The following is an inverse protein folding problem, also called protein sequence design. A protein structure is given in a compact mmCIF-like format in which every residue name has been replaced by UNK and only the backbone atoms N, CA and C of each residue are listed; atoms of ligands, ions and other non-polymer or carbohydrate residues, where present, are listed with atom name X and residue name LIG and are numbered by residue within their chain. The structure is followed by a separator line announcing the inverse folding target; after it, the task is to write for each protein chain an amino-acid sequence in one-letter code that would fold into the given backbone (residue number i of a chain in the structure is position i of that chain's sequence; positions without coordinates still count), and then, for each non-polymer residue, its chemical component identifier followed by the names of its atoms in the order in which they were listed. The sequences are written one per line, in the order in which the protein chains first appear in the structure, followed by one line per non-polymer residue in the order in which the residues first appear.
data_IF_973573538971
#
_entry.id   IF_973573538971
#
_cell.length_a   1.000
_cell.length_b   1.000
_cell.length_c   1.000
_cell.angle_alpha   90.00
_cell.angle_beta   90.00
_cell.angle_gamma   90.00
#
_symmetry.space_group_name_H-M   'P 1'
#
loop_
_entity.id
_entity.type
_entity.pdbx_description
1 polymer ?
#
# COMPACT_ATOMS: atom_id res chain seq x y z
N UNK A 1 58.03 -20.28 22.69
CA UNK A 1 56.90 -19.75 22.63
C UNK A 1 56.54 -19.24 23.52
N UNK A 2 56.07 -17.80 23.38
CA UNK A 2 55.90 -17.12 25.26
C UNK A 2 54.42 -17.54 26.01
N UNK A 3 54.28 -17.20 26.75
CA UNK A 3 53.58 -17.87 27.89
C UNK A 3 52.61 -16.45 28.26
N UNK A 4 51.64 -16.37 28.55
CA UNK A 4 50.81 -15.31 29.75
C UNK A 4 49.69 -16.24 30.33
N UNK A 5 49.27 -15.81 31.92
CA UNK A 5 48.22 -16.31 32.46
C UNK A 5 48.62 -15.30 33.51
N UNK A 6 47.10 -14.13 33.47
CA UNK A 6 47.23 -13.68 35.21
C UNK A 6 45.89 -12.89 34.44
N UNK A 7 44.97 -13.13 36.55
CA UNK A 7 44.11 -12.44 36.74
C UNK A 7 44.35 -11.17 36.98
N UNK A 8 42.89 -10.43 37.05
CA UNK A 8 42.06 -9.52 38.49
C UNK A 8 40.36 -9.38 38.47
N UNK A 9 39.94 -9.76 39.68
CA UNK A 9 38.78 -9.28 40.14
C UNK A 9 38.73 -7.92 40.08
N UNK A 10 37.65 -7.44 40.84
CA UNK A 10 37.27 -6.30 41.27
C UNK A 10 36.46 -5.04 40.66
N UNK A 11 35.17 -4.38 41.04
CA UNK A 11 34.18 -4.34 42.63
C UNK A 11 33.00 -4.60 41.78
N UNK A 12 32.42 -5.29 42.68
CA UNK A 12 30.69 -5.23 43.37
C UNK A 12 30.54 -3.56 43.72
N UNK A 13 29.83 -2.25 42.64
CA UNK A 13 29.04 -1.15 43.34
C UNK A 13 27.45 -1.57 43.38
N UNK A 14 26.42 -1.83 44.02
CA UNK A 14 25.15 -1.26 43.93
C UNK A 14 24.55 -0.22 43.28
N UNK A 15 23.48 -0.73 42.33
CA UNK A 15 21.99 0.09 42.27
C UNK A 15 22.46 1.85 42.11
N UNK A 16 22.13 2.49 40.61
CA UNK A 16 20.98 3.30 40.81
C UNK A 16 19.77 2.91 39.80
N UNK A 17 18.82 2.92 40.03
CA UNK A 17 17.90 3.37 39.39
C UNK A 17 17.77 4.38 38.24
N UNK A 18 18.05 3.77 37.01
CA UNK A 18 18.06 4.84 35.16
C UNK A 18 18.22 4.05 34.38
N UNK A 19 16.34 3.44 34.05
CA UNK A 19 15.76 3.25 33.40
C UNK A 19 15.96 3.95 32.25
N UNK A 20 17.16 3.90 31.59
CA UNK A 20 17.46 4.29 29.84
C UNK A 20 17.17 3.08 29.13
N UNK A 21 15.57 2.96 28.72
CA UNK A 21 15.46 2.02 27.70
C UNK A 21 16.35 2.58 26.55
N UNK A 22 17.49 2.30 26.47
CA UNK A 22 18.22 2.91 24.78
C UNK A 22 16.94 1.85 23.69
N UNK A 23 15.69 2.72 23.31
CA UNK A 23 15.03 1.89 22.36
C UNK A 23 16.08 1.91 21.34
N UNK A 24 16.51 0.33 20.76
CA UNK A 24 16.62 1.10 19.44
C UNK A 24 15.98 1.28 18.61
N UNK A 25 16.42 1.31 17.53
CA UNK A 25 16.04 2.64 16.64
C UNK A 25 14.84 1.81 15.51
N UNK A 26 14.53 0.49 15.87
CA UNK A 26 13.79 -0.66 15.62
C UNK A 26 12.03 -0.50 16.25
N UNK A 27 12.60 -0.50 17.57
CA UNK A 27 11.72 0.43 18.06
C UNK A 27 11.18 1.50 18.00
N UNK A 28 11.59 2.38 17.82
CA UNK A 28 11.23 3.65 17.68
C UNK A 28 10.74 3.68 16.14
N UNK A 29 10.49 2.97 15.15
CA UNK A 29 9.94 2.52 13.99
C UNK A 29 8.48 1.76 14.17
N UNK A 30 8.40 1.66 15.21
CA UNK A 30 6.94 0.39 15.75
C UNK A 30 6.13 1.87 15.98
N UNK A 31 6.46 3.11 16.55
CA UNK A 31 5.42 4.23 17.34
C UNK A 31 4.65 4.87 16.05
N UNK A 32 4.95 4.73 14.56
CA UNK A 32 4.03 5.18 13.51
C UNK A 32 3.18 4.22 13.68
N UNK A 33 1.68 4.96 13.99
CA UNK A 33 0.58 4.10 13.29
C UNK A 33 0.78 3.91 11.66
N UNK A 34 0.08 2.85 11.30
CA UNK A 34 0.47 1.66 9.99
C UNK A 34 -0.28 2.78 9.07
N UNK A 35 0.24 2.96 8.09
CA UNK A 35 -0.45 3.79 6.83
C UNK A 35 0.18 3.28 5.24
N UNK A 36 -0.61 3.16 4.53
CA UNK A 36 -0.27 2.65 3.02
C UNK A 36 -0.25 3.88 2.20
N UNK A 37 1.05 4.55 1.67
CA UNK A 37 1.70 5.19 0.77
C UNK A 37 1.82 4.78 -0.87
N UNK A 38 0.81 5.41 -1.63
CA UNK A 38 0.81 5.64 -2.71
C UNK A 38 1.44 6.70 -3.10
N UNK A 39 2.29 6.28 -5.24
CA UNK A 39 1.94 7.39 -5.86
C UNK A 39 0.76 7.86 -6.45
N UNK A 40 -0.39 8.51 -6.53
CA UNK A 40 -1.30 8.84 -7.11
C UNK A 40 -0.75 10.13 -8.41
N UNK A 41 -1.97 9.78 -9.56
CA UNK A 41 -1.52 10.95 -10.48
C UNK A 41 -3.45 11.18 -11.12
N UNK A 42 -3.83 12.04 -10.80
CA UNK A 42 -5.02 13.04 -11.28
C UNK A 42 -4.74 13.92 -12.38
N UNK A 43 -5.26 14.12 -13.20
CA UNK A 43 -5.62 14.86 -14.32
C UNK A 43 -6.79 15.77 -13.67
N UNK A 44 -6.28 17.24 -13.54
CA UNK A 44 -7.22 18.55 -13.12
C UNK A 44 -8.00 18.82 -14.71
N UNK A 45 -9.35 18.71 -14.69
CA UNK A 45 -9.72 18.84 -15.82
C UNK A 45 -9.72 20.25 -16.41
N UNK A 46 -10.05 21.29 -15.04
CA UNK A 46 -9.93 22.56 -14.81
C UNK A 46 -8.26 23.34 -15.33
N UNK A 47 -7.55 22.61 -14.87
CA UNK A 47 -6.28 23.22 -15.00
C UNK A 47 -5.66 22.21 -16.43
N UNK A 48 -5.97 21.48 -16.66
CA UNK A 48 -5.79 20.45 -18.15
C UNK A 48 -4.27 20.25 -17.97
N UNK A 49 -4.02 19.76 -16.47
CA UNK A 49 -2.96 19.58 -15.89
C UNK A 49 -2.92 17.93 -14.79
N UNK A 50 -2.19 17.50 -15.29
CA UNK A 50 -1.40 15.94 -14.69
C UNK A 50 -0.77 16.65 -13.41
N UNK A 51 -1.37 16.02 -12.06
CA UNK A 51 -0.83 16.46 -10.80
C UNK A 51 -0.42 14.80 -10.21
N UNK A 52 0.38 15.02 -9.82
CA UNK A 52 0.93 13.86 -8.39
C UNK A 52 0.93 14.12 -7.05
N UNK A 53 0.34 12.85 -6.46
CA UNK A 53 0.07 13.18 -5.26
C UNK A 53 0.51 11.77 -4.21
N UNK A 54 1.38 12.38 -3.00
CA UNK A 54 1.43 11.11 -2.31
C UNK A 54 -0.03 10.76 -1.53
N UNK A 55 -0.65 9.58 -1.72
CA UNK A 55 -1.91 9.39 -1.08
C UNK A 55 -1.74 8.67 -0.26
N UNK A 56 -1.89 8.60 1.84
CA UNK A 56 -1.56 8.02 2.23
C UNK A 56 -3.07 7.57 3.15
N UNK A 57 -3.58 6.34 3.23
CA UNK A 57 -4.30 5.67 3.79
C UNK A 57 -4.43 4.89 4.97
N UNK A 58 -4.66 5.27 6.34
CA UNK A 58 -5.04 4.49 7.32
C UNK A 58 -5.32 3.57 7.32
N UNK A 59 -5.64 2.52 7.20
CA UNK A 59 -6.37 1.00 7.89
C UNK A 59 -6.76 0.78 9.11
N UNK A 60 -6.44 1.53 10.38
CA UNK A 60 -7.10 1.83 11.53
C UNK A 60 -8.29 2.12 11.87
N UNK A 61 -8.82 3.79 11.09
CA UNK A 61 -9.70 4.30 10.91
C UNK A 61 -10.08 4.40 9.60
N UNK A 62 -9.87 4.03 8.50
CA UNK A 62 -10.63 4.31 6.98
C UNK A 62 -10.00 5.92 6.75
N UNK A 63 -9.34 6.40 7.17
CA UNK A 63 -8.90 7.93 6.70
C UNK A 63 -8.10 8.06 5.89
N UNK A 64 -7.52 9.19 5.39
CA UNK A 64 -6.56 9.19 4.29
C UNK A 64 -5.73 10.77 4.14
N UNK A 65 -5.17 10.83 3.83
CA UNK A 65 -4.24 12.04 3.48
C UNK A 65 -3.73 12.11 2.20
N UNK A 66 -3.22 13.61 1.40
CA UNK A 66 -2.80 13.74 -0.04
C UNK A 66 -1.68 14.87 0.37
N UNK A 67 -0.61 14.52 0.27
CA UNK A 67 0.43 15.31 0.02
C UNK A 67 0.49 15.86 -1.52
N UNK A 68 0.75 17.09 -2.01
CA UNK A 68 1.37 17.29 -3.24
C UNK A 68 3.06 17.38 -3.48
N UNK A 69 3.35 16.28 -4.32
CA UNK A 69 4.58 15.63 -4.93
C UNK A 69 5.43 17.21 -4.40
N UNK A 70 4.53 17.74 -5.96
CA UNK A 70 5.70 18.75 -6.90
C UNK A 70 5.82 20.37 -5.94
N UNK A 71 4.80 20.85 -5.04
CA UNK A 71 4.57 21.55 -4.25
C UNK A 71 4.74 21.56 -2.69
N UNK A 72 4.98 19.98 -2.58
CA UNK A 72 5.46 19.76 -0.98
C UNK A 72 4.89 20.49 -0.25
N UNK A 73 3.53 20.45 -0.33
CA UNK A 73 2.64 20.66 0.90
C UNK A 73 1.58 19.71 0.68
N UNK A 74 0.60 19.81 1.72
CA UNK A 74 -0.72 19.41 2.26
C UNK A 74 -1.43 20.13 1.03
N UNK A 75 -2.16 18.51 0.47
CA UNK A 75 -3.06 19.12 -0.91
C UNK A 75 -4.52 18.46 0.16
N UNK A 76 -4.71 17.33 1.01
CA UNK A 76 -5.62 17.04 1.64
C UNK A 76 -5.68 16.63 3.06
N UNK A 77 -5.45 17.72 4.19
CA UNK A 77 -5.35 17.02 5.60
C UNK A 77 -6.38 15.85 5.96
N UNK A 78 -5.08 14.93 6.63
CA UNK A 78 -6.12 13.62 7.44
C UNK A 78 -7.86 13.87 7.48
N UNK A 79 -8.60 12.78 7.07
CA UNK A 79 -9.82 12.93 7.10
C UNK A 79 -10.38 11.92 6.92
N UNK A 80 -11.73 11.01 7.89
CA UNK A 80 -12.31 10.01 7.69
C UNK A 80 -12.59 9.83 6.47
N UNK A 81 -12.60 8.86 5.44
CA UNK A 81 -13.31 8.79 4.35
C UNK A 81 -13.66 7.14 4.04
N UNK A 82 -15.00 6.69 4.27
CA UNK A 82 -15.24 5.00 4.47
C UNK A 82 -15.58 4.56 2.98
N UNK A 83 -15.34 5.52 1.87
CA UNK A 83 -15.58 5.24 0.47
C UNK A 83 -14.45 4.36 -0.50
N UNK A 84 -13.75 4.49 0.54
CA UNK A 84 -12.02 3.90 -0.13
C UNK A 84 -11.69 2.58 0.95
N UNK A 85 -11.47 1.34 0.00
CA UNK A 85 -11.55 0.39 1.01
C UNK A 85 -10.10 -0.76 0.47
N UNK A 86 -9.52 -1.46 1.34
CA UNK A 86 -8.38 -2.16 1.32
C UNK A 86 -8.06 -2.46 0.37
N UNK A 87 -8.91 -3.10 -0.36
CA UNK A 87 -8.93 -4.36 -1.25
C UNK A 87 -8.35 -3.26 -2.99
N UNK A 88 -9.10 -2.22 -2.89
CA UNK A 88 -9.11 -1.07 -3.77
C UNK A 88 -7.08 -0.41 -4.03
N UNK A 89 -6.55 -0.37 -2.86
CA UNK A 89 -4.95 -0.06 -2.61
C UNK A 89 -4.52 -1.18 -3.34
N UNK A 90 -3.67 -0.74 -4.38
CA UNK A 90 -2.97 -1.60 -5.53
C UNK A 90 -2.42 -0.50 -6.58
N UNK A 91 -1.32 -1.04 -6.96
CA UNK A 91 -0.68 -0.11 -8.45
C UNK A 91 -1.74 -0.52 -9.45
N UNK A 92 -1.92 0.39 -10.10
CA UNK A 92 -2.30 0.24 -11.23
C UNK A 92 -4.36 0.46 -11.35
N UNK A 93 -4.75 0.80 -9.87
CA UNK A 93 -6.21 0.67 -10.11
C UNK A 93 -6.19 1.99 -10.04
N UNK A 94 -7.48 2.55 -10.00
CA UNK A 94 -8.00 3.94 -10.06
C UNK A 94 -9.15 3.91 -9.12
N UNK A 95 -9.26 4.66 -8.12
CA UNK A 95 -9.51 5.10 -6.91
C UNK A 95 -10.37 6.86 -7.29
N UNK A 96 -11.77 6.45 -6.45
CA UNK A 96 -12.13 8.34 -5.82
C UNK A 96 -12.08 8.28 -4.75
N UNK A 97 -11.72 9.75 -4.56
CA UNK A 97 -11.08 10.56 -3.41
C UNK A 97 -11.44 11.73 -3.51
N UNK A 98 -12.71 11.88 -2.87
CA UNK A 98 -13.45 13.77 -2.79
C UNK A 98 -13.63 14.04 -4.23
N UNK A 99 -14.62 13.29 -4.94
CA UNK A 99 -14.46 13.43 -6.69
C UNK A 99 -13.46 13.70 -7.62
N UNK A 100 -12.46 13.26 -7.03
CA UNK A 100 -11.20 12.95 -7.88
C UNK A 100 -10.95 11.62 -8.09
N UNK A 101 -10.91 11.10 -9.40
CA UNK A 101 -10.22 9.47 -10.15
C UNK A 101 -8.88 9.58 -9.69
N UNK A 102 -8.74 9.32 -8.84
CA UNK A 102 -6.83 8.73 -8.66
C UNK A 102 -6.33 7.59 -9.45
N UNK A 103 -5.30 7.89 -10.23
CA UNK A 103 -4.80 6.43 -10.75
C UNK A 103 -3.21 6.01 -10.05
N UNK A 104 -3.19 4.89 -9.11
CA UNK A 104 -2.56 4.47 -8.35
C UNK A 104 -1.02 3.95 -9.42
N UNK A 105 -0.27 4.55 -9.41
CA UNK A 105 0.85 4.39 -10.45
C UNK A 105 2.14 3.93 -9.45
N UNK A 106 2.22 4.14 -8.56
CA UNK A 106 3.33 3.55 -7.90
C UNK A 106 3.40 3.16 -5.86
N UNK A 107 4.11 2.94 -5.74
CA UNK A 107 3.80 2.43 -4.49
C UNK A 107 4.92 4.00 -3.55
N UNK A 108 4.43 4.43 -2.47
CA UNK A 108 4.97 5.47 -2.33
C UNK A 108 5.70 5.23 -0.86
N UNK A 109 6.38 4.28 -0.24
CA UNK A 109 7.20 3.81 0.41
C UNK A 109 7.45 1.85 0.07
N UNK A 110 8.67 1.59 0.72
CA UNK A 110 8.86 0.32 0.57
C UNK A 110 8.26 -0.31 1.80
N UNK A 111 7.69 -0.28 2.24
CA UNK A 111 6.96 -0.62 3.55
C UNK A 111 5.62 -1.16 2.90
N UNK A 112 5.21 -0.44 2.27
CA UNK A 112 3.78 -0.72 1.44
C UNK A 112 3.74 -1.73 0.32
N UNK A 113 4.96 -1.26 -0.41
CA UNK A 113 5.15 -2.43 -1.32
C UNK A 113 5.29 -3.60 -1.34
N UNK A 114 6.42 -3.72 -0.17
CA UNK A 114 6.40 -5.67 0.68
C UNK A 114 4.76 -5.90 0.90
N UNK A 115 3.70 -4.87 1.59
CA UNK A 115 3.38 -5.67 2.49
C UNK A 115 1.96 -5.65 1.25
N UNK A 116 1.80 -4.82 0.26
CA UNK A 116 0.88 -5.43 -0.52
C UNK A 116 1.05 -5.58 -1.96
N UNK A 117 2.72 -5.28 -2.43
CA UNK A 117 2.67 -5.77 -3.45
C UNK A 117 2.51 -6.99 -3.69
N UNK A 118 3.11 -8.50 -2.39
CA UNK A 118 3.06 -9.76 -2.74
C UNK A 118 1.78 -9.99 -2.78
N UNK A 119 0.35 -9.85 -3.01
CA UNK A 119 -0.67 -10.12 -3.06
C UNK A 119 -1.92 -10.28 -4.36
N UNK A 120 -1.43 -9.83 -4.96
CA UNK A 120 -2.12 -9.56 -6.57
C UNK A 120 -1.01 -10.06 -7.68
N UNK A 121 -1.52 -11.34 -7.66
CA UNK A 121 -1.29 -12.28 -9.06
C UNK A 121 -2.44 -11.51 -9.96
N UNK A 122 -1.87 -11.46 -10.83
CA UNK A 122 -2.74 -11.16 -12.37
C UNK A 122 -2.34 -12.29 -13.10
N UNK A 123 -3.87 -13.16 -13.96
CA UNK A 123 -3.90 -13.99 -14.88
C UNK A 123 -4.88 -13.54 -16.34
N UNK A 124 -4.82 -14.00 -17.03
CA UNK A 124 -5.69 -13.79 -18.03
C UNK A 124 -6.73 -15.20 -18.24
N UNK A 125 -7.98 -15.23 -18.48
CA UNK A 125 -8.93 -15.49 -18.48
C UNK A 125 -10.05 -15.60 -19.61
N UNK A 126 -9.69 -16.55 -20.88
CA UNK A 126 -10.48 -16.52 -21.90
C UNK A 126 -11.73 -17.18 -21.71
N UNK A 127 -12.51 -17.00 -22.74
CA UNK A 127 -14.24 -17.27 -22.75
C UNK A 127 -14.19 -17.90 -23.82
N UNK A 128 -14.28 -19.80 -24.13
CA UNK A 128 -14.42 -20.31 -25.34
C UNK A 128 -15.68 -19.81 -26.04
N UNK A 129 -15.79 -19.63 -27.30
CA UNK A 129 -17.07 -19.33 -28.24
C UNK A 129 -17.98 -19.94 -27.71
N UNK A 130 -18.04 -21.27 -27.60
CA UNK A 130 -19.01 -22.20 -27.00
C UNK A 130 -19.73 -22.19 -25.71
N UNK A 131 -18.72 -20.99 -24.89
CA UNK A 131 -19.45 -20.74 -23.45
C UNK A 131 -19.98 -19.35 -23.36
N UNK A 132 -19.22 -18.61 -24.54
CA UNK A 132 -20.40 -17.09 -24.30
C UNK A 132 -21.47 -16.97 -23.72
N UNK A 133 -22.73 -18.06 -24.07
CA UNK A 133 -23.58 -17.83 -23.68
C UNK A 133 -24.19 -17.94 -22.04
N UNK A 134 -22.84 -18.70 -21.29
CA UNK A 134 -23.01 -19.23 -19.96
C UNK A 134 -21.72 -17.87 -19.20
N UNK A 135 -21.67 -16.65 -19.73
CA UNK A 135 -20.43 -15.80 -19.43
C UNK A 135 -21.01 -15.24 -18.09
N UNK A 136 -22.62 -15.36 -17.53
CA UNK A 136 -22.84 -14.55 -16.21
C UNK A 136 -22.47 -15.34 -14.83
N UNK A 137 -22.82 -16.82 -15.24
CA UNK A 137 -22.26 -18.08 -14.45
C UNK A 137 -20.86 -18.20 -14.59
N UNK A 138 -20.36 -18.06 -15.34
CA UNK A 138 -18.73 -18.07 -15.41
C UNK A 138 -17.95 -17.16 -14.54
N UNK A 139 -18.84 -15.80 -14.72
CA UNK A 139 -18.43 -14.53 -14.01
C UNK A 139 -18.30 -14.68 -12.56
N UNK A 140 -19.73 -14.98 -12.07
CA UNK A 140 -20.50 -15.33 -10.62
C UNK A 140 -19.34 -16.12 -9.50
N UNK A 141 -19.26 -17.52 -11.08
CA UNK A 141 -18.11 -18.63 -10.45
C UNK A 141 -16.88 -17.76 -9.74
N UNK A 142 -16.33 -17.02 -10.57
CA UNK A 142 -15.16 -16.29 -11.02
C UNK A 142 -14.80 -15.37 -9.16
N UNK A 143 -16.05 -14.66 -8.81
CA UNK A 143 -16.23 -14.13 -8.13
C UNK A 143 -16.51 -14.70 -6.15
N UNK A 144 -16.80 -15.96 -6.57
CA UNK A 144 -17.62 -16.97 -5.61
C UNK A 144 -16.75 -17.54 -5.37
N UNK A 145 -14.71 -17.91 -6.36
CA UNK A 145 -14.10 -18.04 -5.90
C UNK A 145 -13.08 -16.93 -5.27
N UNK A 146 -13.37 -15.92 -4.53
CA UNK A 146 -12.48 -14.52 -4.63
C UNK A 146 -11.89 -14.16 -4.92
N UNK A 147 -11.90 -14.30 -6.88
CA UNK A 147 -11.29 -13.74 -7.44
C UNK A 147 -11.90 -12.38 -8.28
N UNK A 148 -11.47 -11.39 -9.05
CA UNK A 148 -11.55 -10.24 -8.93
C UNK A 148 -11.51 -10.09 -10.52
N UNK A 149 -12.28 -9.79 -11.54
CA UNK A 149 -12.74 -9.56 -12.56
C UNK A 149 -12.07 -7.82 -12.67
N UNK A 150 -11.19 -7.46 -12.83
CA UNK A 150 -10.29 -6.53 -13.13
C UNK A 150 -10.53 -5.73 -14.37
N UNK A 151 -10.35 -6.21 -15.96
CA UNK A 151 -10.98 -5.95 -17.14
C UNK A 151 -11.62 -7.02 -17.74
N UNK A 152 -12.07 -6.81 -18.38
CA UNK A 152 -13.03 -7.47 -19.66
C UNK A 152 -13.24 -7.45 -20.85
N UNK A 153 -13.30 -7.47 -22.02
CA UNK A 153 -13.08 -7.45 -23.47
C UNK A 153 -13.64 -8.56 -23.97
N UNK A 154 -14.86 -8.24 -24.99
CA UNK A 154 -15.24 -9.17 -26.28
C UNK A 154 -14.57 -8.99 -27.52
N UNK A 155 -13.85 -9.62 -28.10
CA UNK A 155 -13.12 -9.67 -29.36
C UNK A 155 -13.36 -10.76 -29.93
N UNK A 156 -13.61 -10.47 -31.47
CA UNK A 156 -13.94 -11.52 -32.22
C UNK A 156 -12.14 -11.68 -32.84
N UNK A 157 -11.39 -12.49 -32.78
CA UNK A 157 -10.05 -13.49 -33.61
C UNK A 157 -10.49 -13.68 -34.71
N UNK A 158 -9.73 -13.10 -35.47
CA UNK A 158 -9.30 -13.05 -37.54
C UNK A 158 -7.99 -13.69 -37.43
N UNK A 159 -8.49 -15.41 -38.23
CA UNK A 159 -7.09 -16.26 -38.46
C UNK A 159 -7.04 -16.21 -39.97
#
# INVERSE_FOLDING_TARGET
MWTSLRARRSHTKTVTSGFHVVAEPSCLLMLREERFAFLAEWYDPSAALLRRYQLLYYPKDGSVEMFDVKNQRIFLRRTKYDDLHSEDLFVGNRVIVFSRQLSLVDYGDQYTANKLGSKKERTLAMIKPDAVTKVGSIIQMIYDSGLIVTKAKMTKLTG
#
